data_IF_967439976150
#
_entry.id   IF_967439976150
#
_cell.length_a   1.000
_cell.length_b   1.000
_cell.length_c   1.000
_cell.angle_alpha   90.00
_cell.angle_beta   90.00
_cell.angle_gamma   90.00
#
_symmetry.space_group_name_H-M   'P 1'
#
loop_
_entity.id
_entity.type
_entity.pdbx_description
1 polymer ?
#
# COMPACT_ATOMS: atom_id res chain seq x y z
N UNK A 1 8.68 33.50 17.83
CA UNK A 1 8.12 33.95 16.66
C UNK A 1 8.72 32.66 15.50
N UNK A 2 7.97 32.23 15.74
CA UNK A 2 9.18 31.49 13.87
C UNK A 2 8.13 31.03 12.60
N UNK A 3 8.78 32.37 11.62
CA UNK A 3 7.77 31.69 10.29
C UNK A 3 7.86 30.11 9.74
N UNK A 4 6.54 30.18 9.44
CA UNK A 4 6.47 29.09 8.84
C UNK A 4 6.47 27.37 10.15
N UNK A 5 6.62 28.20 11.40
CA UNK A 5 6.35 26.81 11.90
C UNK A 5 4.95 26.15 11.97
N UNK A 6 4.83 24.36 12.08
CA UNK A 6 3.84 23.80 11.52
C UNK A 6 3.30 23.54 13.17
N UNK A 7 2.32 23.12 14.36
CA UNK A 7 2.26 22.68 15.26
C UNK A 7 0.89 21.39 14.98
N UNK A 8 1.57 20.35 14.80
CA UNK A 8 0.67 19.18 14.82
C UNK A 8 0.12 18.53 15.68
N UNK A 9 -1.07 18.16 15.71
CA UNK A 9 -1.93 17.34 16.98
C UNK A 9 -0.85 16.35 16.97
N UNK A 10 -1.36 15.81 18.78
CA UNK A 10 -0.40 15.12 19.55
C UNK A 10 -0.85 13.24 18.49
N UNK A 11 -2.33 12.93 18.34
CA UNK A 11 -2.25 11.94 17.43
C UNK A 11 -2.38 11.41 16.04
N UNK A 12 -2.03 10.49 16.02
CA UNK A 12 -1.88 9.52 14.45
C UNK A 12 -2.84 9.87 13.61
N UNK A 13 -2.83 10.03 12.29
CA UNK A 13 -4.19 10.16 11.32
C UNK A 13 -4.27 8.71 10.85
N UNK A 14 -5.38 8.06 11.16
CA UNK A 14 -6.18 7.03 10.65
C UNK A 14 -6.16 6.80 9.15
N UNK A 15 -5.51 6.20 8.47
CA UNK A 15 -6.16 6.06 7.17
C UNK A 15 -6.80 4.39 6.66
N UNK A 16 -7.37 4.74 5.55
CA UNK A 16 -8.17 3.62 5.26
C UNK A 16 -9.25 3.28 6.28
N UNK A 17 -9.60 4.43 7.03
CA UNK A 17 -10.84 3.72 8.14
C UNK A 17 -12.09 2.95 7.74
N UNK A 18 -12.54 1.75 8.48
CA UNK A 18 -13.72 1.04 8.12
C UNK A 18 -13.97 0.42 6.68
N UNK A 19 -12.47 0.45 6.20
CA UNK A 19 -12.29 -0.28 4.58
C UNK A 19 -11.61 -1.71 5.28
N UNK A 20 -12.08 -2.89 4.29
CA UNK A 20 -11.92 -4.31 4.71
C UNK A 20 -10.71 -4.48 3.76
N UNK A 21 -9.47 -4.71 4.91
CA UNK A 21 -8.10 -5.02 4.64
C UNK A 21 -8.01 -6.70 4.10
N UNK A 22 -7.10 -7.06 3.72
CA UNK A 22 -6.61 -8.25 3.11
C UNK A 22 -5.06 -8.76 3.89
N UNK A 23 -4.30 -9.29 4.14
CA UNK A 23 -3.01 -10.21 4.12
C UNK A 23 -2.70 -10.90 3.28
N UNK A 24 -1.59 -11.02 2.16
CA UNK A 24 -0.97 -11.88 1.07
C UNK A 24 0.22 -11.77 1.14
N UNK A 25 0.69 -13.16 1.02
CA UNK A 25 1.94 -12.71 1.10
C UNK A 25 2.49 -13.16 -0.37
N UNK A 26 3.75 -12.37 -0.72
CA UNK A 26 3.98 -12.34 -1.96
C UNK A 26 5.42 -12.73 -1.86
N UNK A 27 6.28 -13.60 -3.00
CA UNK A 27 7.62 -13.70 -3.13
C UNK A 27 7.85 -13.10 -4.87
N UNK A 28 8.58 -12.11 -4.64
CA UNK A 28 9.17 -11.58 -5.78
C UNK A 28 10.30 -12.89 -6.12
N UNK A 29 9.70 -13.63 -7.61
CA UNK A 29 10.33 -14.47 -8.34
C UNK A 29 11.73 -14.05 -9.47
N UNK A 30 11.27 -12.83 -10.06
CA UNK A 30 12.11 -12.11 -10.83
C UNK A 30 13.72 -11.68 -10.13
N UNK A 31 14.34 -11.69 -11.24
CA UNK A 31 15.76 -11.10 -11.23
C UNK A 31 16.23 -9.82 -10.93
N UNK A 32 15.07 -8.90 -11.21
CA UNK A 32 14.88 -7.42 -11.14
C UNK A 32 14.04 -6.73 -9.79
N UNK A 33 14.24 -6.24 -9.26
CA UNK A 33 13.38 -5.13 -8.16
C UNK A 33 12.03 -4.81 -8.62
N UNK A 34 11.06 -5.20 -7.71
CA UNK A 34 10.09 -4.57 -8.05
C UNK A 34 9.36 -3.55 -7.00
N UNK A 35 8.85 -2.46 -7.89
CA UNK A 35 7.94 -1.62 -6.49
C UNK A 35 6.31 -1.44 -6.94
N UNK A 36 5.71 -1.13 -5.85
CA UNK A 36 4.39 -1.34 -6.02
C UNK A 36 3.59 -0.03 -5.40
N UNK A 37 2.72 1.23 -6.01
CA UNK A 37 2.11 2.40 -5.69
C UNK A 37 1.25 1.78 -4.88
N UNK A 38 0.60 3.08 -4.20
CA UNK A 38 -0.65 2.47 -3.23
C UNK A 38 -1.88 2.60 -3.46
N UNK A 39 -2.36 3.01 -4.67
CA UNK A 39 -3.43 2.69 -5.60
C UNK A 39 -3.43 1.90 -6.70
N UNK A 40 -2.08 1.29 -6.97
CA UNK A 40 -2.64 0.16 -7.96
C UNK A 40 -3.02 -1.09 -8.30
N UNK A 41 -3.63 -1.61 -8.73
CA UNK A 41 -4.75 -2.52 -8.57
C UNK A 41 -3.31 -3.64 -8.40
N UNK A 42 -4.23 -4.16 -6.94
CA UNK A 42 -2.37 -5.32 -6.50
C UNK A 42 -2.53 -6.29 -7.38
N UNK A 43 -3.97 -6.95 -7.85
CA UNK A 43 -4.23 -7.88 -8.66
C UNK A 43 -3.69 -7.89 -10.41
N UNK A 44 -3.23 -6.62 -10.59
CA UNK A 44 -2.38 -6.66 -11.68
C UNK A 44 -1.23 -6.69 -11.53
N UNK A 45 -0.52 -6.32 -10.39
CA UNK A 45 1.02 -5.96 -10.47
C UNK A 45 1.80 -7.08 -11.49
N UNK A 46 2.88 -6.59 -11.02
CA UNK A 46 4.27 -7.62 -12.19
C UNK A 46 4.25 -8.88 -12.31
N UNK A 47 3.71 -9.37 -13.16
CA UNK A 47 3.83 -11.13 -13.12
C UNK A 47 4.64 -11.79 -12.30
N UNK A 48 6.17 -11.22 -12.11
CA UNK A 48 6.99 -11.89 -11.66
C UNK A 48 6.79 -11.80 -9.58
N UNK A 49 6.01 -11.37 -9.48
CA UNK A 49 5.01 -11.04 -7.67
C UNK A 49 4.21 -12.84 -7.69
N UNK A 50 4.80 -13.54 -7.29
CA UNK A 50 3.87 -14.83 -6.91
C UNK A 50 3.06 -14.76 -5.52
N UNK A 51 2.00 -15.19 -5.64
CA UNK A 51 1.03 -14.75 -4.52
C UNK A 51 -0.44 -15.09 -4.99
N UNK A 52 -1.39 -15.23 -4.20
CA UNK A 52 -3.02 -15.31 -4.64
C UNK A 52 -3.52 -14.03 -5.48
N UNK A 53 -3.71 -14.16 -6.82
CA UNK A 53 -4.16 -13.06 -7.16
C UNK A 53 -5.82 -12.83 -7.31
N UNK A 54 -6.36 -14.05 -6.90
CA UNK A 54 -7.71 -13.70 -6.62
C UNK A 54 -8.35 -13.28 -5.47
N UNK A 55 -7.37 -13.23 -4.14
CA UNK A 55 -7.66 -12.60 -3.39
C UNK A 55 -7.36 -11.35 -3.19
N UNK A 56 -6.47 -10.70 -3.93
CA UNK A 56 -6.12 -9.75 -3.98
C UNK A 56 -7.03 -8.59 -5.56
N UNK A 57 -7.96 -9.46 -5.72
CA UNK A 57 -8.78 -9.05 -6.68
C UNK A 57 -9.19 -7.87 -6.22
N UNK A 58 -9.43 -6.86 -7.05
CA UNK A 58 -10.50 -5.09 -6.50
C UNK A 58 -9.55 -4.24 -5.53
N UNK A 59 -8.12 -5.19 -4.27
CA UNK A 59 -7.50 -4.49 -3.61
C UNK A 59 -6.42 -3.82 -4.01
N UNK A 60 -5.86 -2.52 -3.39
CA UNK A 60 -4.94 -2.20 -3.21
C UNK A 60 -3.87 -2.00 -1.95
N UNK A 61 -2.84 -1.56 -1.96
CA UNK A 61 -1.95 -1.75 -0.65
C UNK A 61 -2.79 -0.75 0.62
N UNK A 62 -2.79 -1.35 2.03
CA UNK A 62 -2.90 -0.81 2.80
C UNK A 62 -2.28 0.48 3.24
N UNK A 63 -1.16 1.30 2.43
CA UNK A 63 -0.79 2.36 2.64
C UNK A 63 -0.45 3.68 2.58
N UNK A 64 -0.09 4.42 3.11
CA UNK A 64 -0.37 6.01 2.87
C UNK A 64 -0.58 6.62 1.18
N UNK A 65 -0.51 7.39 1.02
CA UNK A 65 -0.94 7.89 -0.30
C UNK A 65 0.29 8.23 -0.87
N UNK A 66 0.75 7.76 -1.88
CA UNK A 66 2.15 7.85 -2.85
C UNK A 66 2.46 6.83 -3.69
#
# INVERSE_FOLDING_TARGET
MIPGEILTGDDPVEINAGRPVRTVLVRNMGDRPVQVGSHYHFAAANPALDFDRASAWGHRLAVPAG
#
